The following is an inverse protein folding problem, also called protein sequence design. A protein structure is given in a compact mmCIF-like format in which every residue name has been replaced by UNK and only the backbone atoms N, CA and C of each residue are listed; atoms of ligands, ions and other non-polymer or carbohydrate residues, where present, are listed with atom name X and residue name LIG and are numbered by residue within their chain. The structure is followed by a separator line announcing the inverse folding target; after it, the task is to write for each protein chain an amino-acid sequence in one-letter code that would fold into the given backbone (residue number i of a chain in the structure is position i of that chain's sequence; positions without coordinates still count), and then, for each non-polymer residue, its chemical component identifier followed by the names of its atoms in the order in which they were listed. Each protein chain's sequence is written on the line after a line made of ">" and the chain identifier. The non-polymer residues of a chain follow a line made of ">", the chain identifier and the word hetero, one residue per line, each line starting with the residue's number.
data_IF_103294157412
#
_entry.id   IF_103294157412
#
_cell.length_a   1.000
_cell.length_b   1.000
_cell.length_c   1.000
_cell.angle_alpha   90.00
_cell.angle_beta   90.00
_cell.angle_gamma   90.00
#
_symmetry.space_group_name_H-M   'P 1'
#
loop_
_entity.id
_entity.type
_entity.pdbx_description
1 polymer ?
#
# COMPACT_ATOMS: atom_id res chain seq x y z
N UNK A 1 0.30 1.74 -21.51
CA UNK A 1 -0.64 0.57 -20.54
C UNK A 1 -1.53 1.41 -20.66
N UNK A 2 -3.29 1.16 -20.73
CA UNK A 2 -4.50 1.73 -20.04
C UNK A 2 -3.98 2.56 -18.57
N UNK A 3 -3.98 3.65 -18.50
CA UNK A 3 -4.04 4.06 -16.89
C UNK A 3 -4.89 3.37 -16.23
N UNK A 4 -5.19 3.31 -14.56
CA UNK A 4 -6.27 2.83 -14.21
C UNK A 4 -6.60 4.21 -13.22
N UNK A 5 -7.52 4.62 -13.64
CA UNK A 5 -8.01 6.03 -13.10
C UNK A 5 -9.33 5.73 -11.98
N UNK A 6 -8.98 4.00 -11.67
CA UNK A 6 -10.28 4.10 -10.12
C UNK A 6 -9.23 4.74 -8.77
N UNK A 7 -10.36 5.60 -8.59
CA UNK A 7 -10.18 6.14 -7.08
C UNK A 7 -11.28 5.52 -6.19
N UNK A 8 -11.07 4.98 -5.21
CA UNK A 8 -12.03 4.61 -4.24
C UNK A 8 -12.71 5.45 -3.64
N UNK A 9 -14.45 5.35 -4.15
CA UNK A 9 -15.10 5.86 -3.01
C UNK A 9 -15.24 5.65 -1.61
N UNK A 10 -15.35 7.04 -0.89
CA UNK A 10 -14.94 7.28 0.50
C UNK A 10 -16.62 5.84 0.76
N UNK A 11 -17.60 6.09 0.54
CA UNK A 11 -18.56 5.07 1.29
C UNK A 11 -18.13 3.74 0.63
N UNK A 12 -17.67 3.47 -0.25
CA UNK A 12 -17.38 2.09 -0.47
C UNK A 12 -16.10 1.85 0.62
N UNK A 13 -15.07 2.14 0.82
CA UNK A 13 -14.41 1.77 1.75
C UNK A 13 -15.14 2.01 3.45
N UNK A 14 -15.64 2.85 3.53
CA UNK A 14 -16.72 2.67 4.92
C UNK A 14 -17.13 1.54 5.12
N UNK A 15 -18.40 1.57 3.86
CA UNK A 15 -19.10 0.15 3.92
C UNK A 15 -18.29 -0.71 3.94
N UNK A 16 -16.85 -1.28 3.36
CA UNK A 16 -16.46 -2.43 3.17
C UNK A 16 -15.57 -2.78 4.57
N UNK A 17 -14.86 -1.39 4.99
CA UNK A 17 -15.29 -1.77 6.50
C UNK A 17 -15.98 -2.43 7.63
N UNK A 18 -17.37 -2.29 7.49
CA UNK A 18 -18.41 -3.10 7.81
C UNK A 18 -18.91 -4.49 7.80
N UNK A 19 -19.26 -4.12 6.27
CA UNK A 19 -19.95 -5.35 5.55
C UNK A 19 -19.41 -6.36 5.25
N UNK A 20 -18.00 -6.34 4.82
CA UNK A 20 -16.58 -7.14 4.90
C UNK A 20 -16.61 -8.19 5.71
N UNK A 21 -16.06 -7.95 7.00
CA UNK A 21 -15.46 -8.17 8.37
C UNK A 21 -16.87 -9.20 8.33
N UNK A 22 -18.13 -8.96 8.69
CA UNK A 22 -19.36 -9.48 8.85
C UNK A 22 -19.69 -10.59 8.05
N UNK A 23 -19.84 -10.54 6.95
CA UNK A 23 -19.64 -11.46 5.61
C UNK A 23 -19.04 -12.54 5.78
N UNK A 24 -17.25 -12.29 6.39
CA UNK A 24 -16.04 -13.12 6.43
C UNK A 24 -16.36 -13.81 7.69
N UNK A 25 -16.53 -13.35 8.79
CA UNK A 25 -16.88 -14.05 9.97
C UNK A 25 -18.48 -14.87 9.92
N UNK A 26 -19.11 -14.19 9.38
CA UNK A 26 -20.79 -15.31 8.97
C UNK A 26 -19.88 -16.79 8.41
N UNK A 27 -19.10 -16.63 7.26
CA UNK A 27 -18.85 -17.74 6.15
C UNK A 27 -18.08 -18.50 7.30
N UNK A 28 -16.85 -17.95 7.50
CA UNK A 28 -16.03 -18.76 8.50
C UNK A 28 -16.41 -19.57 9.57
N UNK A 29 -17.48 -18.79 10.20
CA UNK A 29 -18.57 -19.79 11.44
C UNK A 29 -19.27 -20.98 10.73
N UNK A 30 -20.13 -20.59 9.59
CA UNK A 30 -20.47 -21.86 8.69
C UNK A 30 -19.55 -22.95 8.54
N UNK A 31 -17.77 -22.24 8.09
CA UNK A 31 -17.00 -23.61 7.43
C UNK A 31 -16.64 -24.22 8.64
N UNK A 32 -16.56 -23.63 9.80
CA UNK A 32 -16.08 -24.51 11.07
C UNK A 32 -17.09 -25.27 11.71
N UNK A 33 -18.21 -24.84 11.25
CA UNK A 33 -19.40 -25.81 11.84
C UNK A 33 -19.91 -27.11 10.54
N UNK A 34 -19.39 -26.84 9.45
CA UNK A 34 -19.66 -28.14 8.57
C UNK A 34 -18.07 -28.66 8.54
N UNK A 35 -17.51 -28.06 8.94
CA UNK A 35 -15.87 -29.12 9.25
C UNK A 35 -15.99 -29.83 10.34
N UNK A 36 -16.88 -29.74 11.20
CA UNK A 36 -17.08 -30.00 12.71
C UNK A 36 -17.88 -31.53 12.13
N UNK A 37 -18.63 -31.56 11.16
CA UNK A 37 -19.03 -32.19 10.98
C UNK A 37 -19.36 -33.10 10.43
N UNK A 38 -18.26 -32.72 9.45
CA UNK A 38 -18.23 -33.81 8.08
C UNK A 38 -16.76 -34.46 8.09
N UNK A 39 -15.88 -34.17 9.11
CA UNK A 39 -14.84 -34.29 9.51
C UNK A 39 -13.39 -33.84 8.17
N UNK A 40 -14.02 -33.11 7.32
CA UNK A 40 -13.05 -32.57 6.37
C UNK A 40 -12.44 -31.47 6.04
N UNK A 41 -11.35 -30.37 6.54
CA UNK A 41 -10.55 -29.53 6.97
C UNK A 41 -9.98 -29.33 5.33
N UNK A 42 -9.51 -30.29 4.69
CA UNK A 42 -8.56 -30.33 4.06
C UNK A 42 -8.76 -30.23 2.39
N UNK A 43 -9.90 -29.99 2.21
CA UNK A 43 -10.76 -29.67 0.67
C UNK A 43 -10.22 -28.45 0.19
N UNK A 44 -9.66 -28.30 -1.28
CA UNK A 44 -9.15 -27.47 -2.02
C UNK A 44 -11.22 -26.92 -2.07
N UNK A 45 -10.82 -25.69 -2.12
CA UNK A 45 -12.62 -24.78 -2.47
C UNK A 45 -12.48 -24.32 -3.47
N UNK A 46 -13.31 -24.21 -4.50
CA UNK A 46 -13.48 -23.61 -6.24
C UNK A 46 -13.34 -22.16 -6.17
N UNK A 47 -14.22 -21.39 -4.78
CA UNK A 47 -14.44 -20.57 -4.79
C UNK A 47 -13.57 -19.35 -4.49
N UNK A 48 -12.30 -20.13 -3.92
CA UNK A 48 -11.28 -19.34 -3.06
C UNK A 48 -10.06 -19.86 -4.10
N UNK A 49 -10.03 -20.54 -4.87
CA UNK A 49 -9.08 -20.86 -6.28
C UNK A 49 -9.45 -19.91 -6.81
N UNK A 50 -10.95 -19.15 -7.51
CA UNK A 50 -10.67 -18.04 -8.35
C UNK A 50 -10.61 -16.57 -7.45
N UNK A 51 -11.05 -16.66 -6.53
CA UNK A 51 -10.50 -15.75 -5.70
C UNK A 51 -8.83 -15.46 -5.80
N UNK A 52 -8.15 -16.33 -5.37
CA UNK A 52 -6.38 -16.60 -5.25
C UNK A 52 -6.19 -16.00 -6.83
N UNK A 53 -6.91 -16.38 -7.86
CA UNK A 53 -6.48 -16.49 -9.36
C UNK A 53 -6.69 -15.15 -9.42
N UNK A 54 -7.83 -14.15 -9.19
CA UNK A 54 -8.15 -12.77 -9.24
C UNK A 54 -7.19 -12.01 -8.31
N UNK A 55 -6.73 -12.35 -7.25
CA UNK A 55 -6.08 -11.92 -6.28
C UNK A 55 -4.77 -11.72 -6.25
N UNK A 56 -3.87 -12.87 -7.19
CA UNK A 56 -2.84 -13.51 -6.49
C UNK A 56 -2.02 -13.97 -8.26
N UNK A 57 -3.14 -14.31 -9.38
CA UNK A 57 -2.82 -15.05 -10.29
C UNK A 57 -1.55 -14.02 -11.69
N UNK A 58 -1.23 -13.13 -11.04
CA UNK A 58 -0.22 -12.75 -11.38
C UNK A 58 1.31 -12.82 -11.23
N UNK A 59 1.03 -13.31 -9.78
CA UNK A 59 2.27 -13.82 -9.33
C UNK A 59 2.39 -15.70 -9.09
N UNK A 60 1.13 -16.02 -9.59
CA UNK A 60 1.20 -17.64 -9.54
C UNK A 60 0.53 -18.42 -8.85
N UNK A 61 -0.10 -17.38 -7.63
CA UNK A 61 -0.67 -17.74 -6.32
C UNK A 61 -1.47 -18.75 -6.77
N UNK A 62 -2.20 -18.91 -7.50
CA UNK A 62 -3.17 -20.04 -7.41
C UNK A 62 -3.16 -21.46 -8.02
N UNK A 63 -1.66 -21.23 -8.38
CA UNK A 63 -1.00 -22.59 -8.70
C UNK A 63 -0.43 -23.39 -7.47
N UNK A 64 0.00 -22.51 -6.74
CA UNK A 64 0.91 -22.73 -5.12
C UNK A 64 -0.22 -23.28 -4.40
N UNK A 65 -1.11 -22.81 -4.23
CA UNK A 65 -3.00 -22.54 -3.81
C UNK A 65 -2.58 -24.26 -4.03
N UNK A 66 -3.03 -24.98 -4.93
CA UNK A 66 -3.12 -26.04 -5.54
C UNK A 66 -1.79 -27.13 -5.68
N UNK A 67 -1.08 -26.63 -4.97
CA UNK A 67 0.20 -27.52 -4.51
C UNK A 67 0.97 -27.98 -6.26
N UNK A 68 0.85 -26.82 -7.05
CA UNK A 68 1.59 -27.22 -8.39
C UNK A 68 2.76 -25.65 -7.91
N UNK A 69 4.39 -26.35 -8.18
CA UNK A 69 4.92 -25.51 -9.04
C UNK A 69 5.18 -24.53 -10.40
N UNK A 70 4.39 -25.15 -11.09
CA UNK A 70 4.21 -24.37 -12.46
C UNK A 70 3.92 -23.30 -11.84
N UNK A 71 3.00 -22.10 -10.81
CA UNK A 71 3.02 -21.27 -10.47
C UNK A 71 4.55 -20.10 -10.77
N UNK A 72 5.70 -20.38 -10.28
CA UNK A 72 6.56 -19.78 -10.50
C UNK A 72 7.11 -19.57 -12.20
N UNK A 73 6.66 -19.88 -12.94
CA UNK A 73 6.46 -19.62 -14.50
C UNK A 73 5.47 -18.18 -14.67
N UNK A 74 4.81 -17.59 -13.60
CA UNK A 74 4.48 -16.22 -13.77
C UNK A 74 5.60 -15.39 -13.55
N UNK A 75 6.19 -15.57 -12.23
CA UNK A 75 7.01 -15.03 -11.71
C UNK A 75 7.77 -13.74 -12.78
N UNK A 76 8.98 -14.72 -13.79
CA UNK A 76 9.70 -14.13 -14.26
C UNK A 76 8.78 -13.18 -15.39
N UNK A 77 7.80 -13.68 -15.81
CA UNK A 77 7.04 -12.88 -16.76
C UNK A 77 6.49 -11.58 -15.89
N UNK A 78 5.77 -11.57 -14.82
CA UNK A 78 5.72 -10.60 -13.95
C UNK A 78 7.37 -9.92 -14.02
N UNK A 79 8.29 -10.45 -13.33
CA UNK A 79 9.22 -9.10 -13.08
C UNK A 79 9.99 -8.92 -14.12
N UNK A 80 9.53 -9.31 -15.71
CA UNK A 80 9.66 -8.47 -16.74
C UNK A 80 9.00 -6.88 -16.49
N UNK A 81 8.08 -7.33 -16.73
CA UNK A 81 6.90 -6.04 -16.59
C UNK A 81 7.56 -5.38 -16.00
N UNK A 82 7.97 -5.63 -14.39
CA UNK A 82 8.51 -4.54 -13.89
C UNK A 82 9.84 -4.21 -14.45
N UNK A 83 10.23 -4.79 -14.85
CA UNK A 83 11.92 -3.60 -15.15
C UNK A 83 11.53 -3.42 -16.78
N UNK A 84 11.04 -3.75 -17.62
CA UNK A 84 10.39 -3.12 -18.92
C UNK A 84 9.67 -1.81 -18.51
N UNK A 85 8.61 -1.41 -17.76
CA UNK A 85 8.29 -0.24 -16.96
C UNK A 85 8.88 0.11 -16.39
N UNK A 86 10.52 0.05 -15.54
CA UNK A 86 11.07 0.95 -15.27
C UNK A 86 11.99 1.57 -16.12
N UNK A 87 12.57 0.91 -16.70
CA UNK A 87 13.05 1.20 -18.55
C UNK A 87 12.45 2.08 -18.93
N UNK A 88 11.22 2.31 -19.36
CA UNK A 88 10.25 2.73 -19.94
C UNK A 88 9.67 4.41 -19.11
N UNK A 89 10.15 4.36 -17.62
CA UNK A 89 10.05 5.60 -17.02
C UNK A 89 11.68 6.56 -17.06
N UNK A 90 12.52 6.04 -17.54
CA UNK A 90 13.86 6.29 -17.46
C UNK A 90 13.79 7.22 -18.97
N UNK A 91 14.08 6.57 -20.02
CA UNK A 91 13.32 6.71 -21.37
C UNK A 91 12.33 7.99 -21.42
N UNK A 92 11.36 7.91 -20.91
CA UNK A 92 10.61 8.87 -20.82
C UNK A 92 11.48 10.68 -20.34
N UNK A 93 12.01 10.52 -18.96
CA UNK A 93 12.95 11.10 -18.46
C UNK A 93 13.85 11.88 -19.16
N UNK A 94 14.66 10.70 -20.09
CA UNK A 94 15.71 11.26 -20.86
C UNK A 94 14.73 11.86 -22.13
N UNK A 95 13.65 11.55 -22.26
CA UNK A 95 13.20 12.31 -23.55
C UNK A 95 12.31 13.67 -23.64
N UNK A 96 12.08 13.93 -22.21
CA UNK A 96 11.56 15.21 -21.64
C UNK A 96 12.78 15.76 -21.55
N UNK A 97 13.83 15.73 -21.06
CA UNK A 97 15.20 16.57 -20.96
C UNK A 97 15.83 16.97 -22.37
N UNK A 98 15.47 15.47 -23.05
CA UNK A 98 16.17 16.10 -24.62
C UNK A 98 15.37 16.95 -25.68
N UNK A 99 13.95 16.91 -25.28
CA UNK A 99 12.82 17.10 -26.04
C UNK A 99 12.84 18.83 -25.99
N UNK A 100 12.69 19.07 -24.60
CA UNK A 100 12.76 20.38 -24.25
C UNK A 100 14.07 21.48 -24.48
N UNK A 101 15.03 20.82 -24.41
CA UNK A 101 16.31 21.59 -25.36
C UNK A 101 15.82 21.68 -26.86
N UNK A 102 15.39 20.76 -27.33
CA UNK A 102 15.28 21.33 -28.91
C UNK A 102 14.45 21.65 -29.00
N UNK A 103 13.01 21.93 -28.07
CA UNK A 103 11.87 23.09 -28.36
C UNK A 103 12.89 24.43 -27.98
N UNK A 104 13.52 24.51 -26.87
CA UNK A 104 14.26 25.96 -26.38
C UNK A 104 15.14 26.03 -27.63
N UNK A 105 16.00 25.78 -28.25
CA UNK A 105 17.36 25.48 -29.15
C UNK A 105 16.65 26.00 -30.50
N UNK A 106 15.52 25.28 -31.03
CA UNK A 106 14.93 25.93 -32.33
C UNK A 106 13.89 27.20 -31.86
N UNK A 107 13.75 27.43 -31.10
CA UNK A 107 13.15 28.98 -30.76
C UNK A 107 14.20 29.77 -30.27
N UNK A 108 14.92 29.68 -30.10
CA UNK A 108 16.01 30.50 -30.16
C UNK A 108 16.92 30.40 -31.63
N UNK A 109 16.81 29.97 -32.11
CA UNK A 109 17.55 29.92 -33.66
C UNK A 109 16.15 30.62 -34.77
N UNK A 110 14.90 30.32 -34.57
CA UNK A 110 13.73 30.92 -34.93
C UNK A 110 13.70 32.44 -35.03
N UNK A 111 14.20 33.17 -33.37
CA UNK A 111 13.90 34.19 -33.19
C UNK A 111 15.52 35.42 -33.69
N UNK A 112 16.56 34.46 -33.18
CA UNK A 112 17.96 34.57 -33.64
C UNK A 112 18.61 35.66 -34.78
N UNK A 113 17.72 34.21 -36.27
CA UNK A 113 18.14 34.40 -37.18
C UNK A 113 17.38 36.05 -37.80
N UNK A 114 16.19 36.28 -37.95
CA UNK A 114 15.50 37.60 -38.06
C UNK A 114 16.58 38.55 -37.72
N UNK A 115 16.61 38.54 -36.38
CA UNK A 115 17.55 39.54 -35.48
C UNK A 115 18.82 39.93 -36.36
N UNK A 116 19.65 39.21 -36.49
CA UNK A 116 20.91 39.34 -36.90
C UNK A 116 21.19 39.79 -38.17
N UNK A 117 19.87 39.88 -39.25
CA UNK A 117 19.97 39.41 -40.10
C UNK A 117 19.20 41.12 -40.73
N UNK A 118 18.16 41.63 -39.66
CA UNK A 118 17.70 43.35 -39.32
C UNK A 118 18.78 43.78 -39.27
N UNK A 119 19.66 43.81 -37.57
CA UNK A 119 20.70 44.26 -37.27
C UNK A 119 21.82 44.48 -38.56
N UNK A 120 22.30 43.27 -39.11
CA UNK A 120 23.48 43.44 -39.90
C UNK A 120 22.97 44.24 -41.34
N UNK A 121 21.26 44.69 -41.57
CA UNK A 121 20.75 45.24 -42.66
C UNK A 121 21.28 46.89 -42.10
N UNK A 122 21.40 46.90 -40.96
CA UNK A 122 21.10 48.44 -40.41
C UNK A 122 22.42 48.60 -40.36
N UNK A 123 23.55 48.17 -40.30
CA UNK A 123 24.95 48.50 -40.21
C UNK A 123 26.00 49.17 -40.97
N UNK A 124 25.31 49.00 -42.49
CA UNK A 124 25.97 49.88 -43.51
C UNK A 124 25.90 51.66 -43.21
N UNK A 125 24.19 51.75 -43.30
CA UNK A 125 23.68 53.12 -42.87
C UNK A 125 24.33 53.75 -41.34
N UNK A 126 24.81 52.90 -40.33
CA UNK A 126 25.43 53.38 -39.34
C UNK A 126 26.78 53.72 -39.50
N UNK A 127 27.76 52.63 -40.75
CA UNK A 127 29.15 52.85 -40.81
C UNK A 127 29.38 54.05 -41.59
N UNK A 128 28.21 54.64 -42.86
CA UNK A 128 28.14 55.41 -43.53
C UNK A 128 27.92 56.64 -42.82
N UNK A 129 26.95 57.38 -41.63
CA UNK A 129 27.09 57.48 -40.32
C UNK A 129 28.58 58.28 -39.80
N UNK A 130 29.19 57.47 -39.76
CA UNK A 130 30.64 57.19 -38.83
C UNK A 130 31.33 58.02 -40.31
N UNK A 131 31.44 57.85 -41.55
CA UNK A 131 32.01 58.24 -42.17
C UNK A 131 31.81 59.62 -42.66
N UNK A 132 31.17 60.04 -42.35
CA UNK A 132 30.68 61.64 -42.61
C UNK A 132 30.42 62.37 -41.70
N UNK A 133 31.00 61.53 -40.36
CA UNK A 133 31.12 62.91 -39.33
C UNK A 133 32.67 63.18 -39.06
N UNK A 134 33.26 64.33 -38.64
CA UNK A 134 34.32 65.21 -38.75
C UNK A 134 35.21 64.45 -37.62
N UNK A 135 36.43 63.47 -38.07
CA UNK A 135 37.10 63.37 -37.20
C UNK A 135 37.37 63.91 -35.87
N UNK A 136 37.08 63.53 -34.57
CA UNK A 136 37.55 64.20 -33.64
C UNK A 136 36.20 64.67 -32.88
N UNK A 137 34.97 65.05 -33.59
CA UNK A 137 33.83 65.95 -33.37
C UNK A 137 33.26 64.96 -32.17
N UNK A 138 32.34 64.88 -31.43
CA UNK A 138 31.23 64.83 -30.55
C UNK A 138 30.37 63.61 -31.19
N UNK A 139 29.93 64.33 -32.53
CA UNK A 139 28.74 63.18 -33.64
C UNK A 139 29.89 62.48 -34.07
N UNK A 140 31.24 61.95 -34.27
CA UNK A 140 31.92 60.79 -34.80
C UNK A 140 32.19 60.05 -33.22
N UNK A 141 32.42 60.37 -32.37
CA UNK A 141 32.47 59.61 -30.94
C UNK A 141 30.91 58.88 -30.77
N UNK A 142 30.35 59.89 -30.70
CA UNK A 142 29.03 58.84 -30.99
C UNK A 142 28.65 57.89 -31.95
N UNK A 143 28.64 58.19 -33.25
CA UNK A 143 28.80 57.32 -34.08
C UNK A 143 29.79 56.12 -34.12
N UNK A 144 30.68 56.46 -33.93
CA UNK A 144 31.67 55.18 -33.42
C UNK A 144 31.04 54.26 -32.12
N UNK A 145 30.73 54.77 -31.05
CA UNK A 145 30.25 54.00 -30.11
C UNK A 145 29.07 53.18 -30.51
N UNK A 146 28.39 54.17 -31.96
CA UNK A 146 26.88 53.26 -32.29
C UNK A 146 27.07 52.29 -32.86
N UNK A 147 28.39 52.03 -33.97
CA UNK A 147 28.69 51.22 -34.47
C UNK A 147 29.12 49.78 -33.85
N UNK A 148 30.24 50.02 -32.45
CA UNK A 148 30.76 49.18 -31.94
C UNK A 148 29.88 48.47 -31.01
N UNK A 149 28.35 49.39 -30.63
CA UNK A 149 27.40 48.45 -29.63
C UNK A 149 26.63 47.05 -30.49
N UNK A 150 26.34 47.89 -31.80
CA UNK A 150 25.79 47.15 -32.68
C UNK A 150 26.83 46.10 -33.28
N UNK A 151 28.04 46.38 -33.23
CA UNK A 151 28.63 45.11 -33.81
C UNK A 151 28.64 43.94 -33.16
N UNK A 152 29.24 44.26 -31.43
CA UNK A 152 28.86 43.81 -30.52
C UNK A 152 27.76 43.11 -30.06
N UNK A 153 26.45 43.93 -30.37
CA UNK A 153 25.36 42.87 -30.22
C UNK A 153 25.14 41.87 -31.61
N UNK A 154 25.31 42.10 -32.72
CA UNK A 154 25.59 40.90 -33.54
C UNK A 154 26.57 39.81 -33.22
N UNK A 155 27.56 40.09 -33.05
CA UNK A 155 28.36 39.00 -32.18
C UNK A 155 27.95 38.47 -30.89
N UNK A 156 27.40 38.77 -30.15
CA UNK A 156 26.40 37.95 -29.22
C UNK A 156 25.42 37.04 -29.73
N UNK A 157 24.70 37.59 -30.87
CA UNK A 157 23.78 36.64 -30.99
C UNK A 157 24.24 35.42 -31.95
N UNK A 158 25.12 35.89 -33.04
CA UNK A 158 25.78 34.91 -33.57
C UNK A 158 26.05 33.76 -32.80
N UNK A 159 26.90 33.82 -31.46
CA UNK A 159 27.36 33.28 -30.82
C UNK A 159 25.62 32.70 -29.97
N UNK A 160 24.86 33.25 -29.32
CA UNK A 160 23.60 32.45 -29.08
C UNK A 160 23.12 31.34 -30.49
N UNK A 161 23.14 32.26 -31.19
CA UNK A 161 23.01 31.15 -32.71
C UNK A 161 23.83 30.14 -32.80
N UNK A 162 24.85 29.85 -32.69
CA UNK A 162 26.01 28.76 -32.93
C UNK A 162 25.24 27.87 -31.27
N UNK A 163 25.64 28.68 -30.46
CA UNK A 163 25.37 27.29 -29.49
C UNK A 163 23.73 26.59 -29.46
N UNK A 164 22.75 27.35 -29.52
CA UNK A 164 21.69 26.58 -30.06
C UNK A 164 21.65 25.62 -30.94
N UNK A 165 22.60 25.99 -32.19
CA UNK A 165 22.84 25.06 -33.50
C UNK A 165 23.33 23.72 -32.61
N UNK A 166 24.19 24.19 -32.03
CA UNK A 166 25.05 23.24 -31.50
C UNK A 166 23.90 21.85 -30.17
N UNK A 167 23.78 22.60 -30.05
CA UNK A 167 22.32 22.08 -28.98
C UNK A 167 21.35 21.34 -29.68
N UNK A 168 20.73 21.89 -30.73
CA UNK A 168 20.10 21.10 -31.73
C UNK A 168 20.43 20.02 -32.22
N UNK A 169 21.73 20.06 -33.03
CA UNK A 169 22.67 19.10 -33.28
C UNK A 169 22.77 17.78 -32.29
N UNK A 170 23.02 17.91 -31.58
CA UNK A 170 23.19 17.10 -29.93
C UNK A 170 21.85 16.41 -29.88
N UNK A 171 21.15 17.70 -28.90
CA UNK A 171 19.57 17.20 -28.60
C UNK A 171 18.58 16.20 -29.58
N UNK A 172 18.30 16.47 -30.46
CA UNK A 172 18.32 16.12 -31.65
C UNK A 172 18.30 14.54 -31.64
N UNK A 173 19.57 13.88 -32.04
CA UNK A 173 19.07 12.39 -31.78
C UNK A 173 19.39 11.73 -30.53
N UNK A 174 19.55 12.55 -29.27
CA UNK A 174 19.32 11.72 -28.02
C UNK A 174 17.69 12.07 -27.81
N UNK A 175 16.83 12.82 -28.01
CA UNK A 175 14.99 13.05 -28.32
C UNK A 175 14.76 11.66 -28.99
N UNK A 176 15.38 11.24 -30.22
CA UNK A 176 14.62 10.50 -31.36
C UNK A 176 15.46 8.80 -30.44
N UNK A 177 16.82 9.27 -29.91
CA UNK A 177 17.18 7.50 -29.30
C UNK A 177 16.12 6.73 -28.16
N UNK A 178 16.12 8.37 -27.23
CA UNK A 178 15.29 7.92 -26.07
C UNK A 178 13.68 7.83 -26.57
N UNK A 179 13.12 8.29 -27.61
CA UNK A 179 11.44 8.31 -27.96
C UNK A 179 11.57 6.87 -28.68
N UNK A 180 12.83 6.01 -29.66
CA UNK A 180 12.74 4.80 -29.65
C UNK A 180 13.19 3.61 -28.72
N UNK A 181 13.80 4.20 -27.54
CA UNK A 181 13.91 3.11 -26.21
C UNK A 181 12.41 2.71 -25.47
N UNK A 182 11.89 3.96 -24.86
CA UNK A 182 10.35 4.42 -24.85
C UNK A 182 9.27 3.52 -25.17
N UNK A 183 9.48 3.98 -26.67
CA UNK A 183 8.53 2.76 -27.36
C UNK A 183 8.96 1.40 -27.35
N UNK A 184 10.20 0.85 -27.68
CA UNK A 184 10.17 -0.91 -27.22
C UNK A 184 9.49 -1.02 -26.07
N UNK A 185 10.69 -0.23 -24.89
CA UNK A 185 9.88 -1.12 -23.62
C UNK A 185 8.67 -0.76 -23.47
N UNK A 186 8.02 0.08 -24.05
CA UNK A 186 6.43 0.21 -23.89
C UNK A 186 5.68 -1.33 -24.52
N UNK A 187 6.08 -1.52 -25.45
CA UNK A 187 5.64 -3.07 -26.36
C UNK A 187 6.12 -3.82 -25.82
N UNK A 188 7.87 -4.25 -25.52
CA UNK A 188 7.54 -5.48 -24.53
C UNK A 188 6.95 -5.32 -23.38
N UNK A 189 6.74 -4.62 -22.88
CA UNK A 189 6.10 -4.58 -21.29
C UNK A 189 4.75 -4.96 -21.76
N UNK A 190 3.94 -4.66 -22.89
CA UNK A 190 2.49 -4.80 -23.34
C UNK A 190 2.62 -6.60 -23.73
N UNK A 191 3.31 -6.53 -24.22
CA UNK A 191 3.66 -8.15 -25.04
C UNK A 191 3.59 -9.05 -23.29
N UNK A 192 4.57 -8.77 -22.34
CA UNK A 192 4.66 -9.74 -21.21
C UNK A 192 3.38 -9.68 -20.18
N UNK A 193 2.49 -8.17 -20.64
CA UNK A 193 1.60 -8.34 -20.03
C UNK A 193 0.56 -8.96 -20.33
N UNK A 194 0.45 -9.16 -21.83
CA UNK A 194 -0.75 -10.26 -22.65
C UNK A 194 -0.18 -11.52 -22.64
N UNK A 195 0.43 -11.60 -22.49
CA UNK A 195 1.02 -13.59 -22.35
C UNK A 195 0.77 -13.76 -20.98
N UNK A 196 1.39 -12.48 -19.73
CA UNK A 196 0.45 -13.09 -18.59
C UNK A 196 -1.05 -13.33 -17.87
N UNK A 197 -1.93 -12.26 -18.84
CA UNK A 197 -3.31 -12.51 -18.98
C UNK A 197 -3.77 -13.89 -20.12
N UNK A 198 -3.20 -14.03 -20.56
CA UNK A 198 -3.51 -14.86 -21.56
C UNK A 198 -3.23 -16.35 -20.71
N UNK A 199 -2.25 -16.50 -20.06
CA UNK A 199 -1.64 -17.74 -19.25
C UNK A 199 -3.08 -17.58 -18.12
N UNK A 200 -3.09 -16.69 -17.58
CA UNK A 200 -4.23 -16.43 -15.83
C UNK A 200 -5.61 -16.69 -16.69
N UNK A 201 -6.02 -16.47 -17.86
CA UNK A 201 -7.60 -16.82 -18.99
C UNK A 201 -7.39 -18.45 -18.90
N UNK A 202 -5.98 -18.72 -19.26
CA UNK A 202 -5.92 -20.14 -19.44
C UNK A 202 -6.34 -21.73 -18.29
N UNK A 203 -5.80 -20.80 -16.91
CA UNK A 203 -5.69 -21.08 -15.80
C UNK A 203 -7.25 -20.90 -15.35
N UNK A 204 -7.88 -19.85 -15.44
CA UNK A 204 -9.63 -19.75 -14.91
C UNK A 204 -10.15 -20.90 -15.70
N UNK A 205 -9.77 -21.25 -16.94
CA UNK A 205 -10.67 -22.17 -17.75
C UNK A 205 -10.44 -23.82 -16.72
N UNK A 206 -8.93 -23.77 -16.88
CA UNK A 206 -8.50 -25.23 -16.32
C UNK A 206 -8.55 -25.19 -14.89
N UNK A 207 -8.94 -24.12 -14.00
CA UNK A 207 -9.30 -24.90 -11.98
C UNK A 207 -10.03 -25.67 -12.21
N UNK A 208 -11.39 -26.37 -12.27
CA UNK A 208 -11.83 -27.15 -12.29
C UNK A 208 -11.09 -28.59 -12.17
N UNK A 209 -10.42 -28.75 -13.30
CA UNK A 209 -9.70 -29.81 -13.45
C UNK A 209 -8.13 -29.90 -12.40
N UNK A 210 -7.79 -28.25 -12.55
CA UNK A 210 -6.79 -28.61 -11.46
C UNK A 210 -6.84 -28.62 -10.14
N UNK A 211 -8.32 -28.21 -9.67
CA UNK A 211 -9.02 -28.78 -8.67
C UNK A 211 -8.79 -30.37 -7.75
N UNK A 212 -9.34 -31.12 -9.11
CA UNK A 212 -9.28 -32.20 -8.89
C UNK A 212 -8.17 -33.21 -8.96
N UNK A 213 -7.30 -32.95 -10.17
CA UNK A 213 -5.63 -33.26 -9.73
C UNK A 213 -5.04 -32.82 -8.34
N UNK A 214 -5.58 -31.76 -8.04
CA UNK A 214 -4.75 -31.26 -6.85
C UNK A 214 -5.14 -32.35 -5.40
N UNK A 215 -6.82 -32.54 -5.48
CA UNK A 215 -7.15 -33.03 -4.58
C UNK A 215 -6.48 -34.63 -4.77
N UNK A 216 -6.53 -35.64 -6.00
CA UNK A 216 -5.83 -36.97 -6.21
C UNK A 216 -4.58 -37.13 -5.57
N UNK A 217 -4.00 -36.30 -5.57
CA UNK A 217 -2.33 -35.62 -5.21
C UNK A 217 -2.51 -35.97 -3.58
N UNK A 218 -3.14 -34.85 -2.88
CA UNK A 218 -3.55 -34.72 -1.70
C UNK A 218 -3.66 -36.62 -1.17
N UNK A 219 -4.96 -36.90 -1.63
CA UNK A 219 -5.40 -38.00 -1.39
C UNK A 219 -4.82 -39.23 -1.13
N UNK A 220 -4.05 -38.77 -2.34
CA UNK A 220 -2.40 -40.01 -2.15
C UNK A 220 -1.27 -39.74 -1.25
N UNK A 221 -0.79 -38.87 -0.82
CA UNK A 221 0.10 -38.18 -0.24
C UNK A 221 -0.38 -38.51 1.40
N UNK A 222 -1.84 -38.02 1.94
CA UNK A 222 -2.82 -38.72 3.02
C UNK A 222 -2.62 -39.80 2.80
N UNK A 223 -2.81 -40.78 2.22
CA UNK A 223 -2.92 -42.30 2.16
C UNK A 223 -1.71 -43.05 2.95
N UNK A 224 -0.73 -42.32 2.26
CA UNK A 224 0.90 -42.22 2.31
C UNK A 224 1.18 -42.30 3.67
N UNK A 225 1.35 -40.78 4.58
CA UNK A 225 1.44 -40.23 5.56
C UNK A 225 0.66 -41.24 6.48
N UNK A 226 -0.80 -41.47 5.96
CA UNK A 226 -1.73 -42.44 7.53
C UNK A 226 -0.65 -43.58 7.48
N UNK A 227 0.23 -44.05 7.03
CA UNK A 227 1.03 -45.30 7.31
C UNK A 227 2.34 -44.81 8.61
N UNK A 228 2.64 -44.03 8.26
CA UNK A 228 3.42 -42.98 9.09
C UNK A 228 3.20 -42.37 10.60
N UNK A 229 1.99 -42.60 10.58
CA UNK A 229 1.08 -40.93 11.70
C UNK A 229 1.10 -41.58 13.24
N UNK A 230 0.85 -43.00 13.48
CA UNK A 230 0.34 -43.18 14.74
C UNK A 230 0.99 -42.57 15.99
N UNK A 231 2.38 -42.30 15.59
CA UNK A 231 3.49 -41.13 16.06
C UNK A 231 3.10 -40.05 16.50
N UNK A 232 2.78 -39.42 15.43
CA UNK A 232 2.51 -37.83 15.06
C UNK A 232 1.38 -37.16 15.82
N UNK A 233 0.25 -38.16 15.43
CA UNK A 233 -1.07 -38.36 16.38
C UNK A 233 -1.83 -37.87 17.55
N UNK A 234 -0.39 -38.15 18.53
CA UNK A 234 0.04 -38.54 19.85
C UNK A 234 0.37 -36.72 19.99
N UNK A 235 1.22 -36.17 19.46
CA UNK A 235 1.81 -35.05 19.82
C UNK A 235 0.60 -33.95 19.18
N UNK A 236 0.72 -34.18 18.11
CA UNK A 236 -0.38 -33.34 17.63
C UNK A 236 -1.91 -32.90 18.00
N UNK A 237 -2.48 -34.09 19.10
CA UNK A 237 -3.40 -34.53 20.36
C UNK A 237 -3.04 -33.41 21.46
N UNK A 238 -2.13 -33.63 22.23
CA UNK A 238 -1.46 -32.88 22.94
C UNK A 238 -0.83 -31.20 22.62
N UNK A 239 -0.51 -31.10 21.40
CA UNK A 239 -0.58 -29.24 20.81
C UNK A 239 -2.44 -28.91 20.96
N UNK A 240 -2.97 -29.63 20.01
CA UNK A 240 -4.17 -28.87 19.93
C UNK A 240 -5.35 -28.59 21.07
N UNK A 241 -4.62 -29.75 22.27
CA UNK A 241 -4.94 -29.50 23.86
C UNK A 241 -4.52 -28.62 23.99
N UNK A 242 -3.19 -27.92 23.94
CA UNK A 242 -2.53 -26.78 24.29
C UNK A 242 -3.41 -25.36 23.90
N UNK A 243 -3.07 -25.58 22.58
CA UNK A 243 -4.50 -24.52 21.73
C UNK A 243 -6.10 -24.57 21.92
N UNK A 244 -6.24 -24.71 23.20
CA UNK A 244 -7.56 -24.60 23.75
C UNK A 244 -7.84 -22.95 23.41
N UNK A 245 -9.04 -23.02 21.88
CA UNK A 245 -9.13 -21.79 21.57
C UNK A 245 -9.63 -20.30 22.64
N UNK A 246 -9.30 -19.25 22.35
CA UNK A 246 -9.44 -18.10 22.72
C UNK A 246 -10.93 -18.17 23.79
N UNK A 247 -11.75 -19.04 23.38
CA UNK A 247 -12.92 -18.78 24.18
C UNK A 247 -13.18 -18.68 25.65
N UNK A 248 -11.58 -19.97 25.44
CA UNK A 248 -11.10 -20.51 27.08
C UNK A 248 -11.06 -19.03 28.02
N UNK A 249 -10.82 -17.69 27.39
CA UNK A 249 -11.01 -16.51 28.45
C UNK A 249 -12.49 -15.96 28.82
N UNK A 250 -13.13 -16.54 28.54
CA UNK A 250 -14.85 -16.29 28.29
C UNK A 250 -15.20 -16.47 29.76
N UNK A 251 -15.69 -15.16 30.52
CA UNK A 251 -15.79 -15.11 32.22
C UNK A 251 -17.32 -15.63 31.90
N UNK A 252 -18.31 -15.96 32.70
CA UNK A 252 -19.40 -15.56 33.14
C UNK A 252 -20.31 -14.81 33.94
N UNK A 253 -21.63 -14.72 34.11
CA UNK A 253 -22.06 -13.34 34.55
C UNK A 253 -22.11 -12.21 33.63
N UNK A 254 -22.00 -10.95 34.48
CA UNK A 254 -21.72 -9.29 33.42
C UNK A 254 -20.13 -9.10 33.50
N UNK A 255 -19.23 -9.26 34.11
CA UNK A 255 -18.06 -9.36 32.98
C UNK A 255 -17.77 -10.57 31.83
N UNK A 256 -18.31 -11.42 31.94
CA UNK A 256 -18.86 -12.38 30.94
C UNK A 256 -19.13 -11.70 29.13
N UNK A 257 -20.05 -10.78 29.60
CA UNK A 257 -20.66 -9.84 28.58
C UNK A 257 -19.71 -8.79 27.99
N UNK A 258 -18.69 -8.04 28.60
CA UNK A 258 -17.51 -7.44 28.55
C UNK A 258 -16.47 -8.04 27.98
N UNK A 259 -16.28 -9.08 28.17
CA UNK A 259 -15.42 -10.32 27.63
C UNK A 259 -15.72 -10.66 25.94
N UNK A 260 -17.07 -10.87 25.85
CA UNK A 260 -17.19 -11.61 24.44
C UNK A 260 -17.91 -10.17 23.24
N UNK A 261 -17.86 -8.69 24.00
CA UNK A 261 -17.86 -7.92 23.64
C UNK A 261 -16.53 -7.30 22.48
N UNK A 262 -15.41 -7.84 23.69
CA UNK A 262 -13.79 -7.65 23.56
C UNK A 262 -13.39 -8.42 22.42
N UNK A 263 -14.22 -9.94 22.75
CA UNK A 263 -13.76 -11.25 21.94
C UNK A 263 -14.32 -10.88 20.40
N UNK A 264 -15.61 -10.45 20.14
CA UNK A 264 -16.13 -10.03 18.77
C UNK A 264 -15.60 -9.07 18.68
N UNK A 265 -15.40 -8.29 19.08
CA UNK A 265 -14.84 -6.90 18.25
C UNK A 265 -13.13 -6.63 17.58
N UNK A 266 -12.60 -7.64 18.09
CA UNK A 266 -11.38 -8.42 17.86
C UNK A 266 -10.78 -9.84 16.74
N UNK A 267 -12.29 -10.03 16.94
CA UNK A 267 -12.58 -11.05 16.06
C UNK A 267 -13.40 -10.65 14.62
N UNK A 268 -14.04 -9.29 15.18
CA UNK A 268 -14.25 -8.63 13.90
C UNK A 268 -13.28 -7.85 13.24
N UNK A 269 -12.50 -7.37 13.82
CA UNK A 269 -11.29 -6.36 13.52
C UNK A 269 -10.31 -7.72 12.35
N UNK A 270 -10.27 -8.48 12.91
CA UNK A 270 -9.29 -9.63 12.13
C UNK A 270 -9.26 -9.42 10.76
N UNK A 271 -11.06 -9.79 10.13
CA UNK A 271 -10.34 -9.48 8.80
C UNK A 271 -10.53 -8.69 7.94
N UNK A 272 -9.97 -7.54 8.76
CA UNK A 272 -9.75 -6.23 8.10
C UNK A 272 -8.31 -6.75 7.24
N UNK A 273 -7.46 -7.63 8.06
CA UNK A 273 -6.21 -7.85 7.28
C UNK A 273 -6.51 -8.46 6.30
N UNK A 274 -7.06 -9.18 5.83
CA UNK A 274 -7.79 -9.75 4.61
C UNK A 274 -8.03 -8.86 3.29
N UNK A 275 -8.61 -7.29 3.45
CA UNK A 275 -8.60 -6.02 3.09
C UNK A 275 -7.52 -5.68 2.52
N UNK A 276 -6.88 -5.31 3.35
CA UNK A 276 -5.44 -5.30 3.28
C UNK A 276 -4.52 -5.97 1.96
N UNK A 277 -4.73 -6.91 1.98
CA UNK A 277 -3.87 -8.27 0.89
C UNK A 277 -4.47 -7.97 -0.50
N UNK A 278 -5.97 -7.81 -0.03
CA UNK A 278 -6.24 -7.05 -1.53
C UNK A 278 -5.89 -5.33 -2.42
N UNK A 279 -5.90 -4.90 -1.00
CA UNK A 279 -5.95 -3.56 -1.10
C UNK A 279 -3.88 -3.27 -1.70
N UNK A 280 -2.84 -3.47 -0.67
CA UNK A 280 -1.74 -3.64 -1.62
C UNK A 280 -0.87 -4.66 -2.89
N UNK A 281 -1.76 -5.57 -3.00
CA UNK A 281 -1.95 -6.38 -4.39
C UNK A 281 -2.22 -5.27 -5.72
N UNK A 282 -3.64 -4.96 -5.15
CA UNK A 282 -3.86 -3.98 -6.27
C UNK A 282 -3.14 -2.80 -6.31
N UNK A 283 -2.81 -2.35 -5.27
CA UNK A 283 -1.76 -0.89 -5.61
C UNK A 283 -0.59 -1.38 -6.39
N UNK A 284 0.44 -2.63 -5.98
CA UNK A 284 1.18 -3.16 -6.68
C UNK A 284 1.47 -3.46 -8.68
N UNK A 285 -0.08 -3.74 -8.49
CA UNK A 285 -0.32 -3.88 -9.98
C UNK A 285 -0.61 -2.71 -10.79
N UNK A 286 -1.48 -2.12 -10.16
CA UNK A 286 -1.69 -0.54 -10.83
C UNK A 286 -0.60 -0.23 -10.93
N UNK A 287 0.61 0.43 -9.52
CA UNK A 287 1.61 0.98 -9.55
C UNK A 287 2.55 0.34 -10.50
N UNK A 288 3.25 -0.96 -10.70
CA UNK A 288 4.67 -1.09 -11.68
C UNK A 288 4.21 -1.88 -12.82
N UNK A 289 2.55 -2.48 -12.95
CA UNK A 289 1.99 -3.18 -14.43
C UNK A 289 1.70 -1.51 -14.91
N UNK A 290 0.25 -1.41 -14.68
CA UNK A 290 -0.17 -0.09 -15.19
C UNK A 290 0.78 1.35 -15.00
N UNK A 291 1.58 1.54 -14.40
CA UNK A 291 2.36 2.85 -14.23
C UNK A 291 1.41 4.00 -13.72
N UNK A 292 0.48 3.63 -12.90
CA UNK A 292 -0.62 4.25 -12.63
C UNK A 292 -0.72 3.84 -10.71
N UNK A 293 -0.12 4.45 -10.07
CA UNK A 293 -0.10 4.28 -8.52
C UNK A 293 -1.78 5.08 -8.21
N UNK A 294 -2.03 4.79 -6.99
CA UNK A 294 -2.76 4.97 -6.70
C UNK A 294 -2.77 5.82 -5.81
N UNK A 295 -3.77 6.82 -5.34
CA UNK A 295 -3.86 8.11 -4.50
C UNK A 295 -4.52 7.42 -3.07
N UNK A 296 -5.39 6.39 -3.08
CA UNK A 296 -5.94 6.06 -1.91
C UNK A 296 -5.44 4.96 -1.61
N UNK A 297 -4.59 4.28 -1.57
CA UNK A 297 -5.01 2.61 -1.03
C UNK A 297 -3.74 2.91 0.26
N UNK A 298 -2.80 3.99 -0.22
CA UNK A 298 -2.00 3.78 0.95
C UNK A 298 -2.13 4.13 2.24
N UNK A 299 -3.30 5.73 2.46
CA UNK A 299 -3.95 6.13 3.08
C UNK A 299 -5.22 5.44 4.09
N UNK A 300 -5.87 4.37 3.00
CA UNK A 300 -7.16 3.96 3.26
C UNK A 300 -6.36 2.32 4.22
N UNK A 301 -5.26 2.03 4.22
CA UNK A 301 -4.93 0.93 4.69
C UNK A 301 -4.28 1.10 6.07
N UNK A 302 -3.44 2.92 6.12
CA UNK A 302 -2.97 3.19 7.21
C UNK A 302 -4.09 3.42 8.33
N UNK A 303 -4.90 4.19 7.61
CA UNK A 303 -6.29 4.76 8.62
C UNK A 303 -6.87 3.04 9.30
N UNK A 304 -7.07 1.88 8.15
CA UNK A 304 -7.73 0.43 8.86
C UNK A 304 -6.86 0.19 10.14
N UNK A 305 -6.00 0.17 9.45
CA UNK A 305 -4.55 -0.41 10.46
C UNK A 305 -4.71 0.08 12.02
N UNK A 306 -4.76 1.43 12.21
CA UNK A 306 -5.09 1.92 12.87
C UNK A 306 -6.64 1.60 14.07
N UNK A 307 -7.75 1.97 13.29
CA UNK A 307 -8.27 1.21 13.86
C UNK A 307 -8.29 -0.08 14.48
N UNK A 308 -8.02 -0.73 13.62
CA UNK A 308 -7.47 -2.14 13.90
C UNK A 308 -6.93 -2.53 15.08
N UNK A 309 -5.52 -1.38 15.73
CA UNK A 309 -4.68 -1.67 16.55
C UNK A 309 -5.83 -1.11 17.68
N UNK A 310 -6.19 0.02 17.78
CA UNK A 310 -7.00 0.67 18.57
C UNK A 310 -7.80 -0.57 19.34
N UNK A 311 -9.11 -1.25 18.47
CA UNK A 311 -10.26 -1.90 18.75
C UNK A 311 -9.59 -3.29 19.29
N UNK A 312 -8.58 -3.76 18.42
CA UNK A 312 -8.12 -5.25 18.82
C UNK A 312 -6.71 -5.02 20.44
N UNK A 313 -6.67 -3.82 21.20
CA UNK A 313 -6.27 -3.86 22.10
C UNK A 313 -7.78 -4.21 23.83
N UNK A 314 -8.70 -4.33 23.49
CA UNK A 314 -9.20 -5.42 24.40
C UNK A 314 -9.39 -6.26 24.06
N UNK A 315 -9.33 -7.42 22.77
CA UNK A 315 -8.85 -8.35 22.85
C UNK A 315 -7.37 -8.78 22.70
N UNK A 316 -6.76 -8.47 22.78
CA UNK A 316 -5.37 -8.95 23.64
C UNK A 316 -5.67 -8.85 24.86
N UNK A 317 -5.76 -7.54 25.66
CA UNK A 317 -5.93 -7.61 27.13
C UNK A 317 -6.86 -8.69 27.84
N UNK A 318 -7.82 -9.57 26.75
CA UNK A 318 -8.84 -10.88 27.38
C UNK A 318 -7.87 -11.85 26.91
N UNK A 319 -7.30 -12.09 26.08
CA UNK A 319 -6.50 -13.03 25.68
C UNK A 319 -4.88 -12.95 26.40
N UNK A 320 -4.90 -12.33 27.48
CA UNK A 320 -3.29 -11.56 27.57
C UNK A 320 -1.66 -11.75 26.32
N UNK A 321 -2.25 -11.56 25.63
CA UNK A 321 -1.21 -11.24 24.49
C UNK A 321 -0.55 -9.70 24.43
N UNK A 322 -0.62 -8.97 25.44
CA UNK A 322 -0.22 -8.00 25.71
C UNK A 322 1.90 -8.31 26.16
N UNK A 323 2.30 -7.49 25.65
CA UNK A 323 3.52 -7.64 25.66
C UNK A 323 4.01 -7.56 27.52
N UNK A 324 4.18 -8.61 28.50
CA UNK A 324 4.26 -8.70 29.76
C UNK A 324 5.91 -9.28 29.99
N UNK A 325 6.16 -8.52 31.27
CA UNK A 325 7.75 -8.88 31.90
C UNK A 325 7.23 -10.10 32.29
N UNK A 326 7.37 -11.51 31.93
CA UNK A 326 7.01 -12.55 32.58
C UNK A 326 8.25 -13.09 33.12
N UNK A 327 9.16 -12.58 33.75
CA UNK A 327 10.44 -12.68 34.16
C UNK A 327 10.05 -13.22 35.77
N UNK A 328 9.60 -11.79 36.41
CA UNK A 328 8.92 -12.12 37.86
C UNK A 328 8.42 -12.43 37.78
N UNK A 329 6.84 -12.11 37.08
CA UNK A 329 5.37 -12.50 36.79
C UNK A 329 5.09 -14.02 37.38
N UNK A 330 5.91 -14.60 36.55
CA UNK A 330 5.45 -16.14 36.18
C UNK A 330 5.43 -16.98 37.31
N UNK A 331 6.66 -17.13 38.21
CA UNK A 331 6.78 -17.25 39.04
C UNK A 331 5.52 -17.20 40.26
N UNK A 332 5.06 -16.47 40.51
CA UNK A 332 4.01 -15.58 41.59
C UNK A 332 3.13 -16.34 41.75
N UNK A 333 2.47 -16.80 43.08
CA UNK A 333 0.69 -17.52 43.09
C UNK A 333 -0.25 -16.85 42.56
N UNK A 334 -1.16 -17.45 42.31
CA UNK A 334 -2.45 -16.80 41.82
C UNK A 334 -2.80 -15.46 42.67
N UNK A 335 -2.68 -15.75 43.73
CA UNK A 335 -2.97 -14.17 44.78
C UNK A 335 -1.98 -13.12 44.14
N UNK A 336 -0.48 -13.49 44.28
CA UNK A 336 0.24 -12.56 44.04
C UNK A 336 0.38 -12.09 42.70
N UNK A 337 0.04 -13.18 42.18
CA UNK A 337 0.16 -11.82 40.68
C UNK A 337 -1.76 -11.43 40.35
N UNK A 338 -2.72 -11.60 41.26
CA UNK A 338 -3.64 -10.36 41.54
C UNK A 338 -3.62 -9.62 42.33
N UNK A 339 -2.85 -9.59 42.89
CA UNK A 339 -2.10 -7.97 43.90
C UNK A 339 -1.83 -7.13 42.78
N UNK A 340 -0.41 -7.86 42.30
CA UNK A 340 0.70 -7.09 41.30
C UNK A 340 -0.68 -6.20 40.14
N UNK A 341 -1.43 -7.31 39.69
CA UNK A 341 -2.40 -6.95 38.53
C UNK A 341 -3.08 -5.44 39.04
N UNK A 342 -3.58 -5.63 40.27
CA UNK A 342 -4.89 -5.00 40.63
C UNK A 342 -3.90 -3.16 41.34
N UNK A 343 -2.47 -3.53 42.10
CA UNK A 343 -1.65 -2.50 42.14
C UNK A 343 -1.11 -1.77 40.91
N UNK A 344 -1.13 -2.78 39.98
CA UNK A 344 -0.77 -2.44 38.04
C UNK A 344 -1.61 -1.80 37.50
N UNK A 345 -2.89 -1.94 37.68
CA UNK A 345 -4.17 -1.45 37.30
C UNK A 345 -4.42 0.11 37.29
N UNK A 346 -3.86 0.83 38.27
CA UNK A 346 -4.28 2.08 38.70
C UNK A 346 -2.82 2.63 37.09
N UNK A 347 -2.16 2.43 36.77
CA UNK A 347 -1.21 2.86 35.34
C UNK A 347 -1.98 2.90 34.54
N UNK A 348 -2.61 1.11 34.48
CA UNK A 348 -3.41 1.19 33.12
C UNK A 348 -4.59 2.15 32.85
N UNK A 349 -5.55 2.26 34.25
CA UNK A 349 -6.77 3.19 34.03
C UNK A 349 -6.23 4.44 33.82
N UNK A 350 -5.41 5.19 34.18
CA UNK A 350 -4.52 6.52 34.07
C UNK A 350 -4.07 6.29 32.54
N UNK A 351 -3.95 5.58 31.64
CA UNK A 351 -3.53 5.31 30.20
C UNK A 351 -4.77 5.26 29.36
N UNK A 352 -5.60 4.13 30.14
CA UNK A 352 -6.75 4.05 28.99
C UNK A 352 -7.70 5.11 29.18
N UNK A 353 -7.72 5.52 30.79
CA UNK A 353 -8.98 6.87 30.73
C UNK A 353 -8.78 8.08 29.87
N UNK A 354 -7.07 8.66 29.86
CA UNK A 354 -6.14 9.53 28.77
C UNK A 354 -6.54 9.22 27.89
N UNK A 355 -6.50 8.00 27.47
CA UNK A 355 -6.68 7.67 25.96
C UNK A 355 -8.24 7.86 25.55
N UNK A 356 -8.61 7.32 26.13
CA UNK A 356 -10.70 7.07 26.03
C UNK A 356 -10.97 8.99 26.14
N UNK A 357 -10.26 9.63 26.81
CA UNK A 357 -10.91 11.08 26.79
C UNK A 357 -10.29 11.94 25.86
N UNK A 358 -8.91 11.67 25.69
CA UNK A 358 -8.36 12.87 24.11
C UNK A 358 -8.83 12.15 23.09
N UNK A 359 -9.61 11.00 23.13
CA UNK A 359 -9.83 10.39 21.71
C UNK A 359 -11.17 11.11 21.79
N UNK A 360 -12.05 11.27 22.60
CA UNK A 360 -13.57 12.05 22.31
C UNK A 360 -13.51 13.48 22.06
N UNK A 361 -12.43 13.77 23.02
CA UNK A 361 -12.10 15.40 22.37
C UNK A 361 -12.13 15.46 20.21
N UNK A 362 -10.94 14.21 20.41
CA UNK A 362 -10.55 14.93 18.89
C UNK A 362 -11.72 14.61 17.72
N UNK A 363 -12.31 13.28 18.16
CA UNK A 363 -13.21 12.53 17.65
C UNK A 363 -14.33 14.10 17.64
N UNK A 364 -15.21 14.36 18.52
CA UNK A 364 -15.85 15.66 18.43
C UNK A 364 -15.10 16.59 17.90
N UNK A 365 -14.37 17.09 18.09
CA UNK A 365 -13.52 18.35 17.30
C UNK A 365 -13.68 18.13 15.52
N UNK A 366 -13.34 16.34 15.30
CA UNK A 366 -13.13 16.17 13.49
C UNK A 366 -14.78 15.84 12.85
N UNK A 367 -15.48 15.80 13.78
CA UNK A 367 -16.97 16.03 13.41
C UNK A 367 -17.55 17.50 13.08
N UNK A 368 -17.10 18.47 14.13
CA UNK A 368 -17.80 19.40 14.18
C UNK A 368 -16.72 20.65 13.11
N UNK A 369 -15.51 19.74 12.64
CA UNK A 369 -14.98 20.80 11.63
C UNK A 369 -14.56 20.22 10.02
N UNK A 370 -15.61 19.44 10.32
CA UNK A 370 -15.53 17.69 8.62
C UNK A 370 -14.06 17.93 8.78
N UNK A 371 -13.32 17.64 9.60
CA UNK A 371 -12.13 17.38 9.32
C UNK A 371 -11.86 16.28 8.00
N UNK A 372 -11.23 16.64 7.19
CA UNK A 372 -10.62 15.49 5.86
C UNK A 372 -9.00 15.29 5.51
N UNK A 373 -8.40 14.40 5.34
CA UNK A 373 -6.66 14.19 4.70
C UNK A 373 -6.59 15.05 4.10
N UNK A 374 -5.48 15.12 4.51
CA UNK A 374 -4.14 16.88 3.55
C UNK A 374 -4.14 15.58 2.41
N UNK A 375 -4.10 14.38 1.95
CA UNK A 375 -4.31 13.90 0.69
C UNK A 375 -5.16 14.20 -0.44
N UNK A 376 -4.58 14.11 -1.50
CA UNK A 376 -5.51 14.03 -2.80
C UNK A 376 -6.85 12.78 -2.88
N UNK A 377 -7.03 12.01 -1.46
CA UNK A 377 -7.95 11.41 -1.54
C UNK A 377 -8.82 11.90 -0.83
N UNK A 378 -8.34 13.29 0.24
CA UNK A 378 -9.41 13.39 1.28
C UNK A 378 -10.37 13.03 1.98
N UNK A 379 -9.43 12.08 2.08
CA UNK A 379 -11.31 11.09 3.32
C UNK A 379 -11.54 11.71 5.05
N UNK A 380 -12.39 11.66 5.29
CA UNK A 380 -13.46 12.06 6.17
C UNK A 380 -12.78 11.53 7.75
N UNK A 381 -11.82 12.38 8.46
CA UNK A 381 -10.92 11.51 9.43
C UNK A 381 -11.89 11.59 10.53
N UNK A 382 -13.01 11.99 11.02
CA UNK A 382 -13.81 11.38 11.78
C UNK A 382 -14.18 9.81 12.34
N UNK A 383 -14.64 8.82 11.28
CA UNK A 383 -15.40 7.51 12.01
C UNK A 383 -13.76 6.91 12.55
N UNK A 384 -12.53 7.27 12.05
CA UNK A 384 -11.45 6.69 12.35
C UNK A 384 -10.94 7.33 13.59
N UNK A 385 -11.23 8.76 14.21
CA UNK A 385 -11.44 8.94 15.45
C UNK A 385 -12.50 8.51 16.26
N UNK A 386 -13.57 8.23 15.95
CA UNK A 386 -14.73 7.76 16.24
C UNK A 386 -14.30 6.52 16.78
N UNK A 387 -13.57 5.38 15.73
CA UNK A 387 -13.23 4.50 16.55
C UNK A 387 -11.52 4.21 17.28
N UNK A 388 -11.20 5.11 17.19
CA UNK A 388 -10.27 5.28 18.67
C UNK A 388 -10.91 5.44 19.94
N UNK A 389 -12.39 6.17 20.39
CA UNK A 389 -12.95 6.21 21.15
C UNK A 389 -13.62 4.48 21.51
N UNK A 390 -14.08 3.88 20.27
CA UNK A 390 -14.79 2.66 20.61
C UNK A 390 -13.39 2.05 20.79
N UNK A 391 -12.35 1.96 20.65
CA UNK A 391 -10.80 1.48 21.11
C UNK A 391 -10.31 1.22 22.67
N UNK A 392 -10.38 2.46 22.87
CA UNK A 392 -10.24 3.16 24.76
C UNK A 392 -11.91 2.51 25.37
N UNK A 393 -13.02 2.70 24.71
CA UNK A 393 -13.95 2.27 25.87
C UNK A 393 -13.89 0.71 25.81
N UNK A 394 -13.77 -0.04 24.73
CA UNK A 394 -13.13 -1.25 25.04
C UNK A 394 -12.10 -2.07 26.09
N UNK A 395 -11.29 -1.49 25.69
CA UNK A 395 -10.65 -1.26 26.53
C UNK A 395 -10.37 -0.92 28.19
N UNK A 396 -11.05 0.03 28.03
CA UNK A 396 -11.74 0.27 29.82
C UNK A 396 -12.13 -0.39 30.19
N UNK A 397 -13.15 -0.93 29.62
CA UNK A 397 -14.36 -1.93 29.84
C UNK A 397 -13.86 -3.04 30.10
N UNK A 398 -12.97 -3.87 29.21
CA UNK A 398 -12.26 -4.82 29.18
C UNK A 398 -11.43 -5.18 30.61
N UNK A 399 -10.96 -3.60 30.84
CA UNK A 399 -10.39 -3.40 32.57
C UNK A 399 -10.87 -3.82 33.63
N UNK A 400 -12.43 -3.27 33.44
CA UNK A 400 -13.07 -3.53 34.64
C UNK A 400 -13.54 -4.81 34.86
N UNK A 401 -13.67 -5.70 33.41
CA UNK A 401 -13.61 -7.08 33.50
C UNK A 401 -12.34 -7.88 34.22
N UNK A 402 -11.39 -7.36 33.88
CA UNK A 402 -9.79 -8.11 34.08
C UNK A 402 -9.98 -7.59 36.15
N UNK A 403 -10.06 -6.02 36.12
CA UNK A 403 -10.08 -5.78 38.02
C UNK A 403 -11.12 -6.84 38.57
N UNK A 404 -12.12 -6.98 38.21
CA UNK A 404 -13.21 -7.08 39.05
C UNK A 404 -13.08 -8.97 39.21
N UNK A 405 -12.15 -9.80 38.33
CA UNK A 405 -11.59 -10.94 38.50
C UNK A 405 -10.54 -11.10 39.03
N UNK A 406 -9.78 -10.35 39.46
CA UNK A 406 -8.46 -9.78 40.48
C UNK A 406 -8.67 -9.71 41.70
N UNK A 407 -9.74 -8.63 41.84
CA UNK A 407 -10.49 -8.38 43.45
C UNK A 407 -11.35 -10.06 43.72
N UNK A 408 -11.30 -10.83 43.00
CA UNK A 408 -12.43 -12.21 43.31
C UNK A 408 -11.09 -13.11 43.86
N UNK A 409 -10.04 -12.88 42.79
CA UNK A 409 -8.50 -14.09 42.89
C UNK A 409 -8.24 -13.74 44.51
N UNK A 410 -8.20 -12.18 44.78
CA UNK A 410 -7.63 -11.74 46.01
C UNK A 410 -9.02 -12.09 47.38
N UNK A 411 -9.78 -11.89 47.27
CA UNK A 411 -11.13 -12.15 48.15
C UNK A 411 -11.15 -13.68 48.74
N UNK A 412 -11.28 -14.34 47.01
CA UNK A 412 -11.40 -16.22 47.54
C UNK A 412 -10.34 -16.86 47.12
N UNK A 413 -9.62 -17.08 47.86
CA UNK A 413 -8.88 -17.78 46.94
C UNK A 413 -8.19 -19.24 47.07
N UNK A 414 -9.36 -19.79 47.64
CA UNK A 414 -9.65 -21.30 47.99
C UNK A 414 -10.51 -21.80 46.32
N UNK A 415 -10.54 -21.04 45.42
CA UNK A 415 -11.40 -21.51 44.30
C UNK A 415 -10.33 -21.88 42.88
N UNK A 416 -9.31 -21.50 43.39
CA UNK A 416 -8.08 -22.11 42.00
C UNK A 416 -7.58 -23.39 42.56
N UNK A 417 -8.03 -24.85 42.65
CA UNK A 417 -7.65 -25.69 42.47
C UNK A 417 -7.96 -26.67 41.05
#
# INVERSE_FOLDING_TARGET
>A
MPSLTFVLPHWLYWAGLIVFPVFAMVMARRTKARARVHGDWRGYSLPLAYMILIAGGMLGLHRFYLKSLLGLLFIPVFIFILVANGEQREYRASYSDAAALVESAQGAITREGPRIAEMEGQLPDLREKLAQAPEGSIGFRLAERGVKRAEGRIASSKERLARAKTDLETARPAAETAAAGRAFWRDMAAYAFYLLVAMMALDAVLMPWLKRRAEAKVAADDAERRAESEADEILHAVEDVEQGGDQKHLTTGWTGVIDRMSFYAGELVSYWAVIAVFAYYYEVIARYVFNSPTIWVHEAMYLMFGMQYLICGAYAMLTESHVRVDVFYAPLSPRRKAIVDLATSVFFYIFAGTLLFTSLIFAWDATVVDEVSFNEWRIAYWPMKWAMVIGGLLLVLQGISKLAQDVRAVANPAGGA
#
